data_IF_889594878345
#
_entry.id   IF_889594878345
#
_cell.length_a   1.000
_cell.length_b   1.000
_cell.length_c   1.000
_cell.angle_alpha   90.00
_cell.angle_beta   90.00
_cell.angle_gamma   90.00
#
_symmetry.space_group_name_H-M   'P 1'
#
loop_
_entity.id
_entity.type
_entity.pdbx_description
1 polymer ?
#
# COMPACT_ATOMS: atom_id res chain seq x y z
N UNK A 1 34.07 -7.98 26.33
CA UNK A 1 33.22 -6.81 25.21
C UNK A 1 31.68 -6.74 26.05
N UNK A 2 31.66 -5.33 26.28
CA UNK A 2 30.22 -4.65 27.05
C UNK A 2 29.68 -5.15 25.76
N UNK A 3 28.39 -5.79 26.16
CA UNK A 3 27.15 -5.92 25.65
C UNK A 3 26.50 -4.02 24.92
N UNK A 4 26.51 -4.55 23.72
CA UNK A 4 25.97 -3.24 22.77
C UNK A 4 24.55 -2.81 23.40
N UNK A 5 24.32 -1.76 23.78
CA UNK A 5 23.62 -0.99 24.27
C UNK A 5 22.67 -1.10 23.22
N UNK A 6 21.60 -1.47 23.52
CA UNK A 6 19.99 -1.43 22.15
C UNK A 6 19.75 0.18 23.03
N UNK A 7 19.98 1.24 22.01
CA UNK A 7 19.47 1.99 21.55
C UNK A 7 18.38 1.85 21.58
N UNK A 8 17.25 2.31 22.60
CA UNK A 8 15.74 2.35 22.68
C UNK A 8 15.75 3.75 21.91
N UNK A 9 15.65 4.19 20.13
CA UNK A 9 15.17 5.53 20.38
C UNK A 9 13.20 6.03 20.10
N UNK A 10 12.98 7.08 20.44
CA UNK A 10 12.19 7.29 21.04
C UNK A 10 10.83 6.98 19.18
N UNK A 11 9.31 6.39 20.22
CA UNK A 11 7.95 6.48 19.20
C UNK A 11 7.87 7.91 18.37
N UNK A 12 7.71 8.31 17.72
CA UNK A 12 7.26 9.61 17.61
C UNK A 12 6.31 9.41 16.95
N UNK A 13 4.77 9.98 17.53
CA UNK A 13 3.74 10.43 17.38
C UNK A 13 3.73 12.04 17.90
N UNK A 14 3.73 12.52 16.78
CA UNK A 14 3.25 13.99 16.50
C UNK A 14 2.31 14.73 15.68
N UNK A 15 1.41 15.57 16.14
CA UNK A 15 -0.12 15.19 16.25
C UNK A 15 0.06 17.02 15.98
N UNK A 16 -0.02 17.70 14.71
CA UNK A 16 -0.62 19.42 15.06
C UNK A 16 -1.48 19.46 14.22
N UNK A 17 -2.53 20.45 14.26
CA UNK A 17 -3.66 20.64 13.09
C UNK A 17 -2.97 20.34 11.30
N UNK A 18 -3.18 19.21 11.09
CA UNK A 18 -3.19 19.07 9.60
C UNK A 18 -2.17 18.01 9.57
N UNK A 19 -1.51 17.57 10.26
CA UNK A 19 -0.67 15.99 10.26
C UNK A 19 -0.04 15.25 11.06
N UNK A 20 -0.26 13.97 10.93
CA UNK A 20 -0.02 13.04 11.76
C UNK A 20 1.03 12.46 11.16
N UNK A 21 1.89 12.47 12.31
CA UNK A 21 3.72 11.30 11.67
C UNK A 21 3.39 10.21 12.76
N UNK A 22 3.16 8.44 12.04
CA UNK A 22 3.99 7.53 13.21
C UNK A 22 5.13 7.09 12.72
N UNK A 23 6.16 6.83 12.80
CA UNK A 23 7.03 6.11 12.56
C UNK A 23 7.68 5.07 14.09
N UNK A 24 8.52 3.64 13.61
CA UNK A 24 9.22 2.80 13.98
C UNK A 24 10.22 2.80 13.98
N UNK A 25 11.21 3.35 14.74
CA UNK A 25 12.86 3.13 14.77
C UNK A 25 13.22 1.64 15.12
N UNK A 26 14.06 0.84 14.04
CA UNK A 26 14.47 -0.48 14.74
C UNK A 26 16.17 -0.34 13.98
N UNK A 27 16.73 -0.99 15.27
CA UNK A 27 18.11 -1.59 15.03
C UNK A 27 19.75 -0.51 13.83
N UNK A 28 18.87 0.14 12.76
CA UNK A 28 19.24 1.06 12.24
C UNK A 28 18.42 2.19 11.24
N UNK A 29 17.35 1.61 11.01
CA UNK A 29 16.05 2.44 10.14
C UNK A 29 15.25 2.35 10.60
N UNK A 30 14.34 4.05 10.77
CA UNK A 30 13.49 4.86 11.09
C UNK A 30 12.29 4.33 10.18
N UNK A 31 11.21 3.10 9.54
CA UNK A 31 10.09 3.12 8.87
C UNK A 31 8.92 3.88 9.63
N UNK A 32 8.21 4.18 8.72
CA UNK A 32 6.67 5.28 9.31
C UNK A 32 5.99 5.30 7.85
N UNK A 33 4.50 5.49 8.65
CA UNK A 33 3.67 6.03 7.64
C UNK A 33 3.13 7.60 8.40
N UNK A 34 2.89 8.67 7.71
CA UNK A 34 2.25 9.89 7.54
C UNK A 34 1.02 9.85 6.85
N UNK A 35 0.72 10.83 7.55
CA UNK A 35 -0.87 11.38 6.91
C UNK A 35 -0.41 12.73 6.86
N UNK A 36 -1.31 13.77 6.13
CA UNK A 36 -1.62 15.26 5.98
C UNK A 36 -3.07 15.11 5.66
N UNK A 37 -3.46 16.11 6.09
CA UNK A 37 -4.55 16.25 5.59
C UNK A 37 -4.93 18.08 5.58
N UNK A 38 -5.97 18.78 5.04
CA UNK A 38 -6.10 20.05 4.90
C UNK A 38 -6.67 19.99 6.44
N UNK A 39 -6.66 21.28 7.08
CA UNK A 39 -7.18 20.94 8.89
C UNK A 39 -8.67 21.74 8.80
N UNK A 40 -8.79 22.58 7.89
CA UNK A 40 -9.66 23.70 7.83
C UNK A 40 -10.76 23.02 6.74
N UNK A 41 -10.56 21.87 5.88
CA UNK A 41 -11.58 21.17 4.93
C UNK A 41 -11.74 20.05 6.40
N UNK A 42 -11.19 19.11 6.54
CA UNK A 42 -11.31 18.32 7.80
C UNK A 42 -11.34 18.06 9.19
N UNK A 43 -11.82 18.25 10.25
CA UNK A 43 -11.75 17.19 11.45
C UNK A 43 -11.83 15.76 11.43
N UNK A 44 -10.35 15.70 12.24
CA UNK A 44 -10.04 13.98 12.77
C UNK A 44 -10.90 14.15 14.12
N UNK A 45 -11.63 12.78 13.37
CA UNK A 45 -12.54 12.06 14.72
C UNK A 45 -11.77 11.24 15.28
N UNK A 46 -11.04 10.52 15.22
CA UNK A 46 -10.46 8.84 15.73
C UNK A 46 -9.41 8.74 14.58
N UNK A 47 -8.75 8.47 15.69
CA UNK A 47 -6.85 8.02 14.86
C UNK A 47 -6.48 6.76 15.75
N UNK A 48 -5.82 5.93 15.06
CA UNK A 48 -5.24 4.78 15.58
C UNK A 48 -4.02 4.15 14.37
N UNK A 49 -2.90 3.65 15.06
CA UNK A 49 -1.92 2.72 15.13
C UNK A 49 -1.69 1.86 14.88
N UNK A 50 -1.25 1.08 14.04
CA UNK A 50 -1.30 -0.79 14.39
C UNK A 50 0.58 -0.77 14.39
N UNK A 51 1.13 -1.50 15.27
CA UNK A 51 2.36 -2.11 15.41
C UNK A 51 2.12 -3.28 14.65
N UNK A 52 2.32 -4.02 13.77
CA UNK A 52 2.30 -5.42 13.14
C UNK A 52 2.86 -6.40 13.92
N UNK A 53 3.91 -5.85 14.90
CA UNK A 53 4.68 -7.02 15.67
C UNK A 53 3.99 -7.26 16.66
N UNK A 54 2.96 -6.72 17.45
CA UNK A 54 2.15 -6.78 18.22
C UNK A 54 1.45 -8.51 17.77
N UNK A 55 0.87 -8.56 16.75
CA UNK A 55 0.61 -9.60 16.31
C UNK A 55 1.51 -10.87 15.42
N UNK A 56 3.11 -10.88 15.60
CA UNK A 56 3.91 -11.57 15.06
C UNK A 56 4.08 -11.29 13.58
N UNK A 57 3.42 -10.19 12.90
CA UNK A 57 3.96 -9.83 11.71
C UNK A 57 4.69 -8.94 11.41
N UNK A 58 5.87 -8.81 11.94
CA UNK A 58 6.81 -7.91 11.56
C UNK A 58 6.53 -6.57 11.98
N UNK A 59 7.94 -5.46 11.46
CA UNK A 59 8.13 -4.52 12.44
C UNK A 59 7.48 -3.24 11.70
N UNK A 60 6.64 -4.04 10.66
CA UNK A 60 5.71 -2.90 9.96
C UNK A 60 4.61 -2.28 10.37
N UNK A 61 4.06 -1.55 10.49
CA UNK A 61 3.03 -0.24 10.73
C UNK A 61 2.15 0.35 9.55
N UNK A 62 0.79 0.71 10.00
CA UNK A 62 -0.67 0.89 9.52
C UNK A 62 -0.73 2.18 10.56
N UNK A 63 -1.50 3.13 9.88
CA UNK A 63 -1.94 4.13 10.31
C UNK A 63 -3.73 4.11 9.86
N UNK A 64 -4.39 4.28 10.76
CA UNK A 64 -5.83 4.46 10.79
C UNK A 64 -6.52 5.96 11.32
N UNK A 65 -7.47 7.05 10.70
CA UNK A 65 -7.75 7.95 10.44
C UNK A 65 -9.23 8.25 10.23
N UNK A 66 -10.10 8.53 10.91
CA UNK A 66 -11.91 9.00 10.33
C UNK A 66 -11.50 10.35 10.68
N UNK A 67 -12.24 10.91 9.28
CA UNK A 67 -12.14 12.30 9.26
C UNK A 67 -13.76 12.52 9.14
N UNK A 68 -14.28 14.03 9.48
CA UNK A 68 -15.26 14.43 8.91
C UNK A 68 -15.23 15.80 8.36
N UNK A 69 -16.11 15.92 7.31
CA UNK A 69 -15.50 17.26 6.30
C UNK A 69 -16.32 18.74 7.76
N UNK A 70 -15.39 19.41 7.14
CA UNK A 70 -16.40 20.73 8.36
C UNK A 70 -17.36 21.36 7.75
N UNK A 71 -17.33 21.37 6.44
CA UNK A 71 -18.67 22.02 5.86
C UNK A 71 -19.72 21.41 5.43
N UNK A 72 -19.32 20.10 5.80
CA UNK A 72 -21.01 18.88 5.97
C UNK A 72 -20.72 18.09 6.91
N UNK A 73 -21.29 18.51 8.64
CA UNK A 73 -21.22 17.69 9.51
C UNK A 73 -21.49 16.15 9.39
N UNK A 74 -21.84 15.97 8.45
CA UNK A 74 -22.18 14.08 8.37
C UNK A 74 -21.74 13.63 7.33
N UNK A 75 -20.82 14.16 6.53
CA UNK A 75 -19.64 13.66 5.55
C UNK A 75 -18.50 12.62 6.44
N UNK A 76 -18.66 11.59 6.72
CA UNK A 76 -17.13 10.73 7.30
C UNK A 76 -16.27 10.03 6.25
N UNK A 77 -15.16 9.93 6.74
CA UNK A 77 -14.57 8.78 6.01
C UNK A 77 -13.57 8.59 6.69
N UNK A 78 -13.22 6.91 6.79
CA UNK A 78 -11.84 6.56 7.19
C UNK A 78 -10.98 6.19 5.83
N UNK A 79 -9.60 7.11 6.60
CA UNK A 79 -8.56 7.16 6.07
C UNK A 79 -7.36 6.21 6.44
N UNK A 80 -7.05 5.07 5.93
CA UNK A 80 -5.39 3.95 6.20
C UNK A 80 -4.53 4.37 5.11
N UNK A 81 -3.26 4.27 5.87
CA UNK A 81 -1.97 4.30 5.52
C UNK A 81 -1.40 3.35 6.00
N UNK A 82 -0.79 1.98 5.28
CA UNK A 82 0.35 1.06 5.17
C UNK A 82 1.40 1.04 4.20
N UNK A 83 2.53 0.35 5.32
CA UNK A 83 3.55 0.09 4.31
C UNK A 83 4.04 -1.51 4.43
N UNK A 84 3.38 -2.33 3.46
CA UNK A 84 3.37 -3.54 3.63
C UNK A 84 4.37 -4.15 4.16
N UNK A 85 5.27 -5.33 3.84
CA UNK A 85 6.39 -5.66 4.45
C UNK A 85 6.96 -6.30 2.79
N UNK A 86 8.19 -5.67 2.85
CA UNK A 86 8.81 -5.52 1.86
C UNK A 86 9.29 -6.89 1.05
N UNK A 87 10.05 -7.66 1.72
CA UNK A 87 10.28 -9.33 1.26
C UNK A 87 9.53 -9.97 0.37
N UNK A 88 9.96 -10.11 -1.18
CA UNK A 88 8.85 -10.62 -2.07
C UNK A 88 8.76 -12.30 -1.43
N UNK A 89 9.52 -12.77 -0.76
CA UNK A 89 9.27 -14.69 -0.27
C UNK A 89 8.50 -14.46 0.72
N UNK A 90 7.50 -13.23 1.46
CA UNK A 90 6.69 -13.62 2.77
C UNK A 90 5.79 -13.32 2.40
N UNK A 91 5.05 -13.86 1.45
CA UNK A 91 3.70 -13.35 0.73
C UNK A 91 2.50 -13.47 2.26
N UNK A 92 2.66 -14.52 2.84
CA UNK A 92 1.72 -14.95 4.42
C UNK A 92 2.11 -13.58 4.77
N UNK A 93 2.93 -12.83 5.48
CA UNK A 93 3.07 -12.24 6.20
C UNK A 93 2.12 -10.61 5.77
N UNK A 94 2.49 -10.46 4.49
CA UNK A 94 1.98 -9.43 3.82
C UNK A 94 0.37 -9.29 3.61
N UNK A 95 -0.22 -11.18 3.17
CA UNK A 95 -1.40 -10.93 3.52
C UNK A 95 -2.05 -11.32 5.32
N UNK A 96 -1.50 -11.87 6.02
CA UNK A 96 -1.61 -11.62 7.32
C UNK A 96 -1.90 -9.73 7.78
N UNK A 97 -0.85 -8.92 7.51
CA UNK A 97 -0.99 -7.42 7.85
C UNK A 97 -2.00 -6.60 6.77
N UNK A 98 -2.31 -7.12 5.74
CA UNK A 98 -3.27 -6.63 4.93
C UNK A 98 -4.74 -6.95 5.67
N UNK A 99 -5.27 -8.12 5.81
CA UNK A 99 -6.26 -9.13 6.71
C UNK A 99 -6.47 -8.20 7.93
N UNK A 100 -5.18 -7.61 8.46
CA UNK A 100 -5.46 -7.47 10.22
C UNK A 100 -5.98 -5.44 10.04
N UNK A 101 -5.16 -4.99 9.18
CA UNK A 101 -5.91 -3.94 8.81
C UNK A 101 -7.27 -3.35 8.29
N UNK A 102 -7.47 -4.67 7.52
CA UNK A 102 -9.11 -4.51 6.82
C UNK A 102 -9.60 -4.69 7.68
N UNK A 103 -9.58 -5.88 8.86
CA UNK A 103 -10.53 -6.18 10.14
C UNK A 103 -10.58 -4.77 10.79
N UNK A 104 -9.28 -4.47 10.97
CA UNK A 104 -9.48 -2.94 11.97
C UNK A 104 -10.23 -1.95 11.72
N UNK A 105 -10.08 -1.89 10.09
CA UNK A 105 -10.92 -0.28 9.24
C UNK A 105 -12.55 -0.89 9.28
N UNK A 106 -12.61 -1.90 9.30
CA UNK A 106 -14.03 -2.19 9.31
C UNK A 106 -14.47 -1.97 10.81
N UNK A 107 -13.99 -1.89 11.98
CA UNK A 107 -14.35 -2.09 13.10
C UNK A 107 -14.62 -0.40 13.38
N UNK A 108 -13.85 0.31 12.85
CA UNK A 108 -13.56 1.59 13.20
C UNK A 108 -14.92 2.57 12.14
N UNK A 109 -14.86 1.93 11.06
CA UNK A 109 -15.63 2.35 10.26
C UNK A 109 -17.01 2.25 10.65
N UNK A 110 -18.02 1.05 11.02
CA UNK A 110 -18.54 0.74 12.02
C UNK A 110 -19.11 1.44 13.09
N UNK A 111 -18.30 2.31 13.91
CA UNK A 111 -18.36 2.89 15.23
C UNK A 111 -18.68 4.11 14.31
N UNK A 112 -17.99 4.56 13.17
CA UNK A 112 -18.60 6.13 12.79
C UNK A 112 -19.65 6.10 11.97
N UNK A 113 -20.92 4.60 12.08
CA UNK A 113 -21.78 5.10 11.00
C UNK A 113 -21.64 4.17 9.81
N UNK A 114 -21.03 3.19 9.92
CA UNK A 114 -20.99 2.56 8.70
C UNK A 114 -19.96 3.51 7.39
N UNK A 115 -19.08 4.22 7.97
CA UNK A 115 -18.69 5.77 6.80
C UNK A 115 -17.36 4.80 6.33
N UNK A 116 -17.58 5.02 4.65
CA UNK A 116 -16.71 4.76 3.79
C UNK A 116 -15.37 4.57 3.82
N UNK A 117 -14.42 3.53 3.71
CA UNK A 117 -12.64 3.74 3.90
C UNK A 117 -12.08 3.70 2.36
N UNK A 118 -10.94 4.49 2.79
CA UNK A 118 -9.95 4.47 2.09
C UNK A 118 -8.84 3.66 2.75
N UNK A 119 -8.06 2.48 1.94
CA UNK A 119 -6.79 2.36 1.99
C UNK A 119 -5.78 2.91 1.55
N UNK A 120 -4.67 3.16 1.73
CA UNK A 120 -3.66 4.13 0.51
C UNK A 120 -2.51 3.32 1.28
N UNK A 121 -1.60 3.26 0.50
CA UNK A 121 0.03 3.27 0.66
C UNK A 121 0.55 2.08 -0.32
N UNK A 122 1.92 1.78 0.27
CA UNK A 122 3.05 0.88 -0.53
C UNK A 122 2.50 -0.34 0.18
N UNK A 123 1.68 -1.43 -1.10
CA UNK A 123 1.33 -2.43 -0.62
C UNK A 123 2.48 -3.78 -0.90
N UNK A 124 3.30 -3.27 -1.49
CA UNK A 124 4.90 -4.63 -2.13
C UNK A 124 4.23 -5.67 -3.00
N UNK A 125 3.13 -5.04 -3.53
CA UNK A 125 2.36 -6.47 -4.30
C UNK A 125 2.22 -5.86 -5.56
N UNK A 126 1.91 -6.45 -6.62
CA UNK A 126 1.90 -6.12 -8.18
C UNK A 126 0.48 -6.25 -8.45
N UNK A 127 -0.03 -6.03 -9.25
CA UNK A 127 -1.31 -5.67 -9.70
C UNK A 127 -1.97 -7.18 -10.50
N UNK A 128 -1.32 -8.17 -10.73
CA UNK A 128 -1.10 -9.77 -11.47
C UNK A 128 -0.95 -10.66 -10.13
N UNK A 129 -0.83 -9.79 -9.07
CA UNK A 129 -0.35 -11.18 -7.75
C UNK A 129 -1.67 -11.25 -7.69
N UNK A 130 -2.10 -12.38 -6.68
CA UNK A 130 -2.49 -13.01 -5.75
C UNK A 130 -3.21 -12.24 -4.74
N UNK A 131 -2.30 -11.67 -4.13
CA UNK A 131 -2.73 -10.57 -3.11
C UNK A 131 -3.51 -9.48 -3.74
N UNK A 132 -3.13 -8.71 -5.06
CA UNK A 132 -4.22 -8.07 -5.45
C UNK A 132 -5.64 -8.83 -5.83
N UNK A 133 -5.16 -9.88 -6.31
CA UNK A 133 -7.25 -10.45 -6.44
C UNK A 133 -7.71 -10.75 -5.27
N UNK A 134 -7.07 -10.99 -3.83
CA UNK A 134 -7.56 -11.55 -2.45
C UNK A 134 -7.81 -9.59 -2.30
N UNK A 135 -7.72 -8.64 -2.54
CA UNK A 135 -8.06 -7.47 -2.44
C UNK A 135 -9.25 -6.99 -3.05
N UNK A 136 -9.56 -7.89 -4.28
CA UNK A 136 -10.56 -6.90 -5.07
C UNK A 136 -11.77 -8.38 -4.78
N UNK A 137 -11.52 -9.49 -4.75
CA UNK A 137 -12.61 -10.77 -4.49
C UNK A 137 -13.15 -10.85 -2.76
N UNK A 138 -12.41 -10.37 -1.56
CA UNK A 138 -12.68 -10.26 -0.65
C UNK A 138 -12.13 -11.60 -0.07
N UNK A 139 -11.73 -12.39 -0.72
CA UNK A 139 -11.16 -14.00 -0.45
C UNK A 139 -10.07 -14.62 -1.28
N UNK A 140 -9.12 -15.41 -0.71
CA UNK A 140 -8.58 -15.74 -1.37
C UNK A 140 -7.91 -17.27 -0.88
N UNK A 141 -8.02 -18.40 -1.57
CA UNK A 141 -7.60 -19.37 -1.17
C UNK A 141 -5.83 -19.83 -1.31
N UNK A 142 -5.55 -19.88 -0.55
CA UNK A 142 -3.67 -19.71 -0.40
C UNK A 142 -2.92 -21.45 -0.96
N UNK A 143 -4.14 -21.92 -0.99
CA UNK A 143 -3.04 -23.13 -0.85
C UNK A 143 -3.02 -23.94 -2.51
N UNK A 144 -3.75 -22.69 -3.42
CA UNK A 144 -3.74 -22.63 -5.39
C UNK A 144 -2.66 -21.95 -5.55
N UNK A 145 -1.81 -21.39 -4.74
CA UNK A 145 -0.48 -20.38 -5.17
C UNK A 145 0.76 -20.82 -4.17
N UNK A 146 2.06 -20.46 -4.97
CA UNK A 146 3.30 -20.89 -4.11
C UNK A 146 3.50 -19.12 -3.09
N UNK A 147 3.88 -19.96 -2.06
CA UNK A 147 3.68 -18.84 -0.84
C UNK A 147 4.72 -18.03 -0.99
N UNK A 148 5.71 -17.82 -2.26
CA UNK A 148 6.69 -17.15 -2.45
C UNK A 148 6.55 -16.41 -3.86
N UNK A 149 5.58 -16.16 -3.86
CA UNK A 149 4.99 -15.90 -5.43
C UNK A 149 3.53 -15.26 -5.18
N UNK A 150 2.72 -14.81 -4.26
CA UNK A 150 1.49 -14.32 -3.71
C UNK A 150 1.14 -12.86 -4.15
N UNK A 151 2.74 -12.35 -4.05
CA UNK A 151 2.94 -10.57 -4.29
C UNK A 151 3.32 -10.37 -5.69
N UNK A 152 3.63 -11.32 -6.43
CA UNK A 152 3.84 -11.17 -8.03
C UNK A 152 5.19 -10.58 -8.55
N UNK A 153 5.83 -10.04 -7.24
CA UNK A 153 7.22 -9.23 -7.16
C UNK A 153 8.49 -9.99 -8.13
N UNK A 154 8.24 -11.37 -7.82
CA UNK A 154 9.33 -12.35 -8.63
C UNK A 154 9.53 -12.26 -9.59
N UNK A 155 8.40 -11.69 -10.36
CA UNK A 155 8.61 -11.74 -11.84
C UNK A 155 8.66 -9.72 -12.48
N UNK A 156 8.67 -9.33 -11.43
CA UNK A 156 8.81 -7.63 -12.03
C UNK A 156 10.16 -7.28 -12.32
N UNK A 157 11.59 -8.31 -12.83
CA UNK A 157 12.58 -8.06 -12.95
C UNK A 157 12.55 -6.80 -14.43
N UNK A 158 13.36 -6.01 -13.90
CA UNK A 158 13.87 -5.57 -15.44
C UNK A 158 14.15 -6.04 -16.69
N UNK A 159 15.14 -7.09 -16.84
CA UNK A 159 15.85 -7.97 -17.38
C UNK A 159 14.17 -8.69 -18.22
N UNK A 160 13.36 -9.42 -17.18
CA UNK A 160 11.93 -9.89 -18.04
C UNK A 160 10.89 -9.46 -18.28
N UNK A 161 11.03 -7.85 -17.96
CA UNK A 161 9.63 -7.20 -18.23
C UNK A 161 10.64 -6.29 -19.78
N UNK A 162 11.80 -5.56 -19.92
CA UNK A 162 11.93 -5.17 -21.21
C UNK A 162 13.12 -6.00 -22.32
N UNK A 163 13.41 -7.16 -21.92
CA UNK A 163 13.89 -7.61 -23.18
C UNK A 163 12.74 -8.99 -23.45
N UNK A 164 12.50 -9.03 -24.41
CA UNK A 164 11.65 -10.42 -25.24
C UNK A 164 11.33 -11.47 -24.33
N UNK A 165 10.51 -11.69 -24.30
CA UNK A 165 10.04 -13.43 -24.57
C UNK A 165 11.03 -14.31 -24.81
N UNK A 166 11.99 -14.68 -24.08
CA UNK A 166 12.92 -15.69 -24.25
C UNK A 166 12.50 -16.44 -23.14
N UNK A 167 11.48 -17.34 -22.91
CA UNK A 167 11.59 -18.31 -22.23
C UNK A 167 13.41 -19.10 -21.61
N UNK A 168 13.63 -18.48 -21.06
CA UNK A 168 14.59 -18.72 -20.20
C UNK A 168 14.28 -19.28 -18.73
N UNK A 169 13.38 -20.28 -18.51
CA UNK A 169 13.43 -21.27 -17.80
C UNK A 169 14.88 -21.01 -17.11
N UNK A 170 14.61 -20.02 -15.77
CA UNK A 170 15.49 -20.05 -14.75
C UNK A 170 15.52 -21.43 -14.02
N UNK A 171 16.71 -22.61 -14.06
CA UNK A 171 16.87 -23.53 -13.61
C UNK A 171 16.97 -23.58 -12.55
N UNK A 172 17.02 -22.52 -11.73
CA UNK A 172 16.74 -22.22 -10.04
C UNK A 172 15.18 -22.36 -9.59
N UNK A 173 14.48 -21.98 -10.71
CA UNK A 173 12.92 -21.38 -10.98
C UNK A 173 12.47 -22.74 -10.80
N UNK A 174 13.00 -24.34 -11.53
CA UNK A 174 12.41 -24.88 -11.99
C UNK A 174 12.33 -25.94 -10.78
N UNK A 175 13.80 -26.15 -10.10
CA UNK A 175 14.33 -26.29 -8.97
C UNK A 175 13.79 -26.04 -7.43
N UNK A 176 13.22 -24.74 -7.60
CA UNK A 176 12.48 -24.46 -6.21
C UNK A 176 10.71 -24.94 -6.26
N UNK A 177 9.93 -25.34 -7.64
CA UNK A 177 9.11 -26.09 -8.42
C UNK A 177 9.12 -27.36 -8.16
N UNK A 178 10.31 -27.87 -7.54
CA UNK A 178 10.53 -29.24 -7.44
C UNK A 178 10.66 -29.95 -5.49
N UNK A 179 10.99 -29.03 -4.76
CA UNK A 179 10.75 -28.68 -3.88
C UNK A 179 8.94 -28.52 -3.11
N UNK A 180 8.77 -29.76 -1.76
CA UNK A 180 7.92 -29.88 -1.33
C UNK A 180 6.95 -28.00 -1.09
N UNK A 181 6.16 -27.37 -1.76
CA UNK A 181 5.81 -26.35 -1.92
C UNK A 181 4.78 -26.38 -0.69
N UNK A 182 4.65 -26.73 0.48
CA UNK A 182 3.61 -27.16 1.24
C UNK A 182 3.77 -25.73 2.21
N UNK A 183 2.76 -25.44 2.35
CA UNK A 183 2.70 -24.15 3.90
C UNK A 183 3.17 -24.94 4.95
N UNK A 184 3.68 -24.31 5.30
CA UNK A 184 3.84 -24.84 7.26
C UNK A 184 2.33 -24.69 7.81
N UNK A 185 1.63 -24.79 8.94
CA UNK A 185 0.97 -24.67 9.86
C UNK A 185 0.86 -23.44 10.24
N UNK A 186 2.23 -22.74 10.98
CA UNK A 186 2.74 -21.55 10.98
C UNK A 186 2.77 -20.02 9.74
N UNK A 187 2.61 -20.55 8.52
CA UNK A 187 2.66 -19.86 8.02
C UNK A 187 1.01 -19.79 7.41
N UNK A 188 -0.06 -20.85 7.20
CA UNK A 188 -1.32 -20.51 7.38
C UNK A 188 -2.12 -19.60 8.29
N UNK A 189 -1.36 -20.23 9.46
CA UNK A 189 -2.38 -19.46 10.11
C UNK A 189 -1.41 -18.31 10.13
N UNK A 190 -0.74 -17.40 9.95
CA UNK A 190 -0.13 -16.32 9.80
C UNK A 190 -0.95 -15.70 8.41
N UNK A 191 -1.09 -15.90 7.01
CA UNK A 191 -2.01 -15.77 6.35
C UNK A 191 -3.39 -15.72 6.82
N UNK A 192 -4.32 -16.65 6.95
CA UNK A 192 -5.68 -16.71 7.30
C UNK A 192 -6.21 -16.31 8.76
N UNK A 193 -5.09 -16.43 9.47
CA UNK A 193 -5.04 -16.63 11.25
C UNK A 193 -5.76 -17.98 11.34
N UNK A 194 -6.04 -18.54 11.06
CA UNK A 194 -6.38 -20.40 11.90
C UNK A 194 -5.65 -21.27 10.63
N UNK A 195 -4.53 -21.91 11.53
CA UNK A 195 -3.73 -22.66 10.88
C UNK A 195 -4.40 -24.12 9.95
N UNK A 196 -5.32 -24.25 10.23
CA UNK A 196 -6.58 -25.08 9.39
C UNK A 196 -7.65 -25.03 8.76
N UNK A 197 -6.84 -23.56 8.05
CA UNK A 197 -7.84 -22.73 7.27
C UNK A 197 -7.03 -22.40 5.90
N UNK A 198 -6.99 -22.60 5.28
CA UNK A 198 -6.94 -22.16 3.93
C UNK A 198 -7.48 -20.82 2.61
N UNK A 199 -8.41 -20.85 3.61
CA UNK A 199 -9.16 -19.27 3.00
C UNK A 199 -8.95 -18.43 3.91
N UNK A 200 -8.14 -17.26 2.76
CA UNK A 200 -7.81 -15.98 3.79
C UNK A 200 -9.39 -14.85 3.43
N UNK A 201 -9.87 -13.96 4.25
CA UNK A 201 -10.98 -13.80 4.17
C UNK A 201 -10.70 -12.07 4.42
N UNK A 202 -11.15 -11.05 4.09
CA UNK A 202 -11.33 -9.82 4.41
C UNK A 202 -12.66 -9.08 4.10
N UNK A 203 -13.14 -8.12 5.03
CA UNK A 203 -14.63 -7.94 5.38
C UNK A 203 -14.57 -6.82 4.25
N UNK A 204 -13.76 -5.93 3.99
CA UNK A 204 -14.16 -4.74 2.97
C UNK A 204 -14.11 -5.00 1.54
N UNK A 205 -15.63 -4.74 0.77
CA UNK A 205 -15.21 -4.27 -0.50
C UNK A 205 -14.93 -3.74 -1.16
N UNK A 206 -13.28 -3.27 -1.78
CA UNK A 206 -12.55 -2.53 -2.18
C UNK A 206 -12.13 -2.59 -3.78
N UNK A 207 -12.44 -1.52 -3.87
CA UNK A 207 -11.96 -1.05 -5.54
C UNK A 207 -10.59 -0.34 -5.65
N UNK A 208 -10.04 -0.46 -6.71
CA UNK A 208 -8.35 0.12 -6.73
C UNK A 208 -9.25 2.01 -7.96
N UNK A 209 -8.59 2.83 -7.19
CA UNK A 209 -8.91 4.06 -7.67
C UNK A 209 -8.36 3.94 -8.84
N UNK A 210 -7.18 3.57 -9.73
CA UNK A 210 -6.66 3.87 -10.71
C UNK A 210 -7.32 2.70 -11.75
N UNK A 211 -6.97 1.49 -11.40
CA UNK A 211 -8.05 0.69 -12.06
C UNK A 211 -9.44 1.04 -12.45
N UNK A 212 -10.39 2.07 -11.63
CA UNK A 212 -11.76 2.59 -11.99
C UNK A 212 -11.57 3.99 -12.66
N UNK A 213 -10.85 4.37 -12.95
CA UNK A 213 -10.23 6.21 -13.37
C UNK A 213 -9.91 5.47 -15.17
N UNK A 214 -10.63 6.12 -16.04
CA UNK A 214 -9.87 5.80 -17.16
C UNK A 214 -8.43 6.44 -17.26
N UNK A 215 -7.44 6.06 -17.69
CA UNK A 215 -6.18 6.12 -17.64
C UNK A 215 -5.46 6.31 -18.91
N UNK A 216 -4.42 6.89 -19.28
CA UNK A 216 -3.57 6.77 -20.84
C UNK A 216 -3.02 4.88 -20.91
N UNK A 217 -3.13 4.87 -22.42
CA UNK A 217 -3.29 3.39 -22.79
C UNK A 217 -1.28 3.49 -23.04
N UNK A 218 -0.73 4.94 -22.77
CA UNK A 218 0.44 5.09 -22.64
C UNK A 218 1.26 4.47 -21.07
N UNK A 219 0.55 4.66 -20.21
CA UNK A 219 1.02 4.36 -18.56
C UNK A 219 0.16 3.78 -17.77
N UNK A 220 -0.97 2.98 -18.42
CA UNK A 220 -1.88 2.05 -18.02
C UNK A 220 -1.48 0.67 -18.69
N UNK A 221 -1.61 -0.58 -17.99
CA UNK A 221 -1.78 -1.64 -17.99
C UNK A 221 -2.68 -2.32 -18.86
N UNK A 222 -3.32 -3.64 -19.07
CA UNK A 222 -4.88 -4.02 -19.43
C UNK A 222 -5.76 -4.21 -18.18
N UNK A 223 -5.06 -3.70 -16.94
CA UNK A 223 -5.97 -3.85 -15.73
C UNK A 223 -6.21 -2.56 -15.14
N UNK A 224 -6.21 -1.36 -16.32
CA UNK A 224 -6.65 0.09 -15.73
C UNK A 224 -5.49 0.48 -14.75
N UNK A 225 -4.55 -0.10 -14.09
CA UNK A 225 -3.10 -0.11 -12.98
C UNK A 225 -2.30 0.44 -13.88
N UNK A 226 -1.43 1.62 -12.96
CA UNK A 226 -0.23 2.14 -13.78
C UNK A 226 0.36 0.99 -14.02
N UNK A 227 1.58 1.33 -14.90
CA UNK A 227 2.29 0.31 -15.71
C UNK A 227 3.40 0.79 -14.32
N UNK A 228 3.92 1.52 -13.99
CA UNK A 228 4.78 1.47 -12.61
C UNK A 228 4.26 2.42 -11.71
N UNK A 229 4.90 2.43 -10.26
CA UNK A 229 4.62 3.64 -9.02
C UNK A 229 6.00 3.34 -8.36
N UNK A 230 6.89 2.12 -8.99
CA UNK A 230 8.10 2.07 -8.63
C UNK A 230 8.96 1.65 -9.59
N UNK A 231 10.05 2.74 -9.66
CA UNK A 231 10.72 2.23 -10.54
C UNK A 231 12.48 2.15 -10.31
N UNK A 232 13.59 0.94 -9.63
CA UNK A 232 14.87 1.29 -9.74
C UNK A 232 15.37 0.48 -10.39
N UNK A 233 16.79 -0.07 -10.13
CA UNK A 233 17.80 -0.75 -10.87
C UNK A 233 16.99 -2.48 -10.64
N UNK A 234 16.47 -2.82 -9.99
CA UNK A 234 15.95 -3.94 -9.69
C UNK A 234 14.79 -4.31 -9.78
N UNK A 235 13.20 -3.50 -9.92
CA UNK A 235 11.96 -3.69 -9.58
C UNK A 235 11.59 -2.51 -10.90
N UNK A 236 10.72 -3.02 -11.47
CA UNK A 236 9.70 -1.82 -11.87
C UNK A 236 7.92 -2.30 -12.02
N UNK A 237 7.36 -2.15 -11.57
CA UNK A 237 6.05 -1.96 -11.88
C UNK A 237 5.20 -1.14 -10.25
N UNK A 238 3.93 -1.43 -10.40
CA UNK A 238 2.95 -0.85 -9.69
C UNK A 238 3.01 -1.36 -8.14
N UNK A 239 2.77 -0.47 -7.17
CA UNK A 239 3.23 -1.69 -5.84
C UNK A 239 2.24 -0.74 -4.76
N UNK A 240 2.21 0.52 -4.93
CA UNK A 240 1.64 1.96 -4.52
C UNK A 240 0.08 1.78 -5.25
N UNK A 241 -0.84 1.71 -4.21
CA UNK A 241 -2.64 1.70 -4.39
C UNK A 241 -3.23 2.59 -3.56
N UNK A 242 -4.51 3.36 -3.82
CA UNK A 242 -5.33 3.78 -3.32
C UNK A 242 -6.86 2.90 -3.37
N UNK A 243 -6.80 1.96 -2.86
CA UNK A 243 -8.06 1.15 -2.76
C UNK A 243 -9.36 2.04 -1.80
N UNK A 244 -10.78 2.00 -2.25
CA UNK A 244 -11.75 2.30 -1.69
C UNK A 244 -13.04 1.48 -1.85
N UNK A 245 -13.46 1.57 -0.77
CA UNK A 245 -15.41 0.81 -0.36
C UNK A 245 -16.33 1.95 -1.21
N UNK A 246 -17.60 1.61 -1.35
CA UNK A 246 -18.95 1.59 -1.94
C UNK A 246 -18.84 3.25 -0.77
N UNK A 247 -19.77 3.88 -1.58
CA UNK A 247 -19.47 5.39 -0.62
C UNK A 247 -18.80 6.25 -1.39
N UNK A 248 -17.76 5.52 -1.92
CA UNK A 248 -16.86 6.87 -2.44
C UNK A 248 -16.97 6.39 -3.91
N UNK A 249 -16.55 7.34 -5.13
CA UNK A 249 -16.72 7.65 -6.38
C UNK A 249 -15.32 8.30 -6.92
N UNK A 250 -14.22 8.07 -7.20
CA UNK A 250 -12.89 8.76 -7.94
C UNK A 250 -13.44 9.23 -8.81
N UNK A 251 -13.47 10.36 -9.19
CA UNK A 251 -13.65 11.36 -10.07
C UNK A 251 -12.49 11.74 -11.12
N UNK A 252 -11.35 11.49 -10.50
CA UNK A 252 -9.89 12.00 -11.47
C UNK A 252 -8.61 11.12 -10.82
N UNK A 253 -7.69 10.89 -11.64
CA UNK A 253 -6.52 10.21 -10.92
C UNK A 253 -5.32 11.09 -11.60
N UNK A 254 -4.33 11.43 -10.65
CA UNK A 254 -2.95 11.87 -11.22
C UNK A 254 -2.45 10.52 -11.78
N UNK A 255 -2.07 10.62 -13.09
CA UNK A 255 -1.35 9.97 -13.98
C UNK A 255 0.29 9.51 -13.77
N UNK A 256 0.72 8.42 -13.94
CA UNK A 256 2.31 7.83 -13.81
C UNK A 256 3.28 8.28 -15.00
N UNK A 257 4.18 8.57 -14.60
CA UNK A 257 5.30 8.59 -16.08
C UNK A 257 4.91 7.71 -16.88
N UNK A 258 5.00 7.71 -18.33
CA UNK A 258 5.17 7.35 -19.36
C UNK A 258 6.74 6.47 -19.16
N UNK A 259 6.57 5.09 -19.58
CA UNK A 259 7.84 4.48 -19.68
C UNK A 259 8.77 4.82 -20.55
N UNK A 260 8.31 5.54 -21.65
CA UNK A 260 10.13 5.81 -22.25
C UNK A 260 10.43 7.08 -21.40
N UNK A 261 10.02 7.67 -20.74
CA UNK A 261 10.00 8.93 -20.15
C UNK A 261 11.17 8.17 -18.84
N UNK A 262 10.21 7.47 -18.10
CA UNK A 262 11.40 6.40 -16.80
C UNK A 262 12.15 6.01 -17.40
N UNK A 263 12.35 5.15 -18.54
CA UNK A 263 13.64 4.36 -19.35
C UNK A 263 14.67 5.93 -19.19
N UNK A 264 14.47 7.29 -19.48
CA UNK A 264 15.37 8.00 -20.21
C UNK A 264 16.31 8.64 -18.42
N UNK A 265 15.28 8.39 -17.26
CA UNK A 265 15.76 8.91 -16.26
C UNK A 265 16.75 7.91 -15.32
N UNK A 266 16.99 6.76 -15.82
CA UNK A 266 17.50 5.59 -15.35
C UNK A 266 17.55 4.74 -13.86
N UNK A 267 16.50 5.74 -13.51
CA UNK A 267 15.72 4.82 -12.49
C UNK A 267 15.63 6.37 -11.42
N UNK A 268 14.56 6.03 -10.20
CA UNK A 268 13.99 6.99 -9.93
C UNK A 268 15.08 6.65 -7.79
N UNK A 269 14.91 7.31 -7.05
CA UNK A 269 15.23 9.15 -7.58
C UNK A 269 16.50 9.49 -8.09
N UNK A 270 16.31 10.50 -9.60
CA UNK A 270 17.28 10.72 -10.33
C UNK A 270 17.61 12.33 -10.27
N UNK A 271 19.24 12.67 -10.46
CA UNK A 271 19.74 13.80 -10.35
C UNK A 271 19.31 14.72 -11.48
N UNK A 272 18.25 14.10 -12.59
CA UNK A 272 18.48 15.40 -13.51
C UNK A 272 17.70 16.73 -13.37
N UNK A 273 19.05 18.18 -13.76
CA UNK A 273 19.12 19.23 -13.51
C UNK A 273 17.74 19.79 -13.65
N UNK A 274 16.90 19.43 -14.17
CA UNK A 274 15.24 20.86 -14.19
C UNK A 274 14.07 20.08 -13.30
N UNK A 275 14.23 19.05 -13.22
CA UNK A 275 13.50 18.40 -11.72
C UNK A 275 14.11 17.55 -11.35
N UNK A 276 14.39 18.30 -10.12
CA UNK A 276 15.05 17.78 -8.62
C UNK A 276 13.80 16.75 -7.90
N UNK A 277 14.06 15.64 -8.39
CA UNK A 277 13.10 15.08 -7.28
C UNK A 277 11.49 14.36 -7.98
N UNK A 278 11.47 13.80 -9.34
CA UNK A 278 10.59 12.76 -9.72
C UNK A 278 10.16 11.72 -8.81
N UNK A 279 9.70 11.92 -7.89
CA UNK A 279 8.49 11.19 -7.09
C UNK A 279 7.55 10.19 -7.51
N UNK A 280 7.42 9.30 -7.52
CA UNK A 280 5.88 9.04 -8.03
C UNK A 280 4.83 9.15 -6.64
N UNK A 281 3.86 9.95 -6.98
CA UNK A 281 3.08 10.84 -6.94
C UNK A 281 1.61 9.87 -6.60
N UNK A 282 0.80 9.86 -5.66
CA UNK A 282 -0.54 9.18 -5.66
C UNK A 282 -1.63 10.17 -5.31
N UNK A 283 -2.38 10.66 -6.55
CA UNK A 283 -3.62 11.28 -6.08
C UNK A 283 -4.90 11.23 -6.90
N UNK A 284 -5.74 11.25 -5.95
CA UNK A 284 -6.99 11.09 -6.53
C UNK A 284 -8.14 11.78 -5.94
N UNK A 285 -8.91 12.07 -6.84
CA UNK A 285 -10.25 13.34 -6.57
C UNK A 285 -11.78 11.59 -6.42
N UNK A 286 -12.38 12.05 -5.47
CA UNK A 286 -13.23 10.75 -4.33
C UNK A 286 -14.29 11.86 -4.41
N UNK A 287 -15.49 11.42 -4.57
CA UNK A 287 -17.04 12.10 -4.45
C UNK A 287 -17.36 10.98 -3.70
N UNK A 288 -17.78 11.11 -2.81
CA UNK A 288 -18.55 10.75 -1.86
C UNK A 288 -20.09 10.92 -1.73
N UNK A 289 -20.87 9.78 -2.17
CA UNK A 289 -22.74 9.50 -2.49
C UNK A 289 -23.54 9.55 -1.35
N UNK A 290 -24.24 10.70 -1.40
CA UNK A 290 -25.25 10.18 -0.40
C UNK A 290 -26.91 10.70 -0.88
N UNK A 291 -27.88 9.96 -0.88
CA UNK A 291 -28.87 10.15 -1.35
C UNK A 291 -29.20 11.24 -2.59
N UNK A 292 -29.24 10.87 -3.71
CA UNK A 292 -29.66 11.60 -5.36
C UNK A 292 -29.19 12.64 -5.28
N UNK A 293 -28.03 13.09 -4.47
CA UNK A 293 -27.15 14.50 -4.99
C UNK A 293 -25.84 14.16 -4.95
N UNK A 294 -25.15 14.72 -5.85
CA UNK A 294 -23.90 14.74 -6.25
C UNK A 294 -22.94 15.96 -6.14
N UNK A 295 -22.14 15.71 -4.81
CA UNK A 295 -21.55 17.14 -4.47
C UNK A 295 -20.22 16.56 -4.66
N UNK A 296 -19.45 17.54 -5.85
CA UNK A 296 -17.76 16.71 -5.97
C UNK A 296 -17.02 17.20 -4.63
N UNK A 297 -15.67 16.23 -4.38
CA UNK A 297 -15.21 16.49 -4.06
C UNK A 297 -13.90 16.87 -4.69
N UNK A 298 -13.89 18.23 -5.03
CA UNK A 298 -12.02 18.33 -5.57
C UNK A 298 -10.98 18.11 -4.50
N UNK A 299 -10.80 18.23 -3.53
CA UNK A 299 -9.80 17.78 -2.85
C UNK A 299 -10.69 16.70 -1.59
N UNK A 300 -10.00 15.51 -1.63
CA UNK A 300 -9.91 14.56 -0.73
C UNK A 300 -7.96 13.61 -1.32
N UNK A 301 -7.39 14.54 -0.50
CA UNK A 301 -6.03 13.59 0.04
C UNK A 301 -5.10 13.74 -1.29
N UNK A 302 -4.07 14.65 -1.16
CA UNK A 302 -2.97 15.07 -2.03
C UNK A 302 -2.17 13.71 -0.85
N UNK A 303 -2.67 12.31 -1.23
CA UNK A 303 -1.18 11.26 -0.83
C UNK A 303 -0.14 11.88 -1.40
N UNK A 304 0.87 12.68 -1.34
CA UNK A 304 1.95 12.71 -1.86
C UNK A 304 2.82 11.55 -0.96
N UNK A 305 2.89 10.59 -1.98
CA UNK A 305 4.24 9.48 -1.85
C UNK A 305 5.52 9.94 -1.37
N UNK A 306 5.51 10.68 -0.73
CA UNK A 306 6.66 11.32 -0.74
C UNK A 306 7.52 10.29 0.90
N UNK A 307 7.04 9.30 0.75
CA UNK A 307 7.72 8.56 2.30
C UNK A 307 9.17 7.89 1.20
N UNK A 308 9.14 8.07 0.58
CA UNK A 308 10.46 6.87 0.16
C UNK A 308 11.89 7.85 0.23
N UNK A 309 11.57 9.41 0.49
CA UNK A 309 12.90 10.21 0.24
C UNK A 309 12.55 11.27 1.59
N UNK A 310 11.45 11.47 2.61
CA UNK A 310 11.18 12.43 3.42
C UNK A 310 11.72 11.57 4.49
N UNK A 311 12.11 10.39 5.07
CA UNK A 311 12.55 9.36 6.52
C UNK A 311 13.67 10.03 6.40
N UNK A 312 14.94 10.69 5.00
CA UNK A 312 15.87 10.20 5.36
C UNK A 312 16.48 12.57 5.63
N UNK A 313 15.68 12.84 4.54
CA UNK A 313 15.71 14.42 4.91
C UNK A 313 15.02 14.92 6.01
N UNK A 314 14.49 14.52 6.37
CA UNK A 314 13.52 15.25 7.94
C UNK A 314 14.34 15.21 9.18
N UNK A 315 14.85 13.87 9.21
CA UNK A 315 15.62 13.87 10.30
C UNK A 315 16.86 13.79 10.17
N UNK A 316 17.46 14.08 9.09
CA UNK A 316 18.70 14.68 9.22
C UNK A 316 18.95 16.38 8.93
N UNK A 317 17.67 17.12 9.58
CA UNK A 317 17.62 18.11 9.66
C UNK A 317 17.29 18.42 10.95
N UNK A 318 16.47 18.23 11.86
CA UNK A 318 16.68 18.22 13.28
C UNK A 318 17.00 17.11 14.04
#
# INVERSE_FOLDING_TARGET
>A
MEPSQKVNMPRVDRIEPGYYLYATAHWDNVDGCAMFWKADKFRLLEQTSIEFKEFGLRENVAQLSAFEMRNTKSRRVLVGNIHVLYNPNRGEVKLGQICFLSSRAQIVAEKWGNIPVVLAGDFNITPQSAIYKFLSSSELNIKSYDRRDLSGQRSCHLVQVFEVKKEIINPFAVMDRLLPNGWTDEEVKVATGNAQCYLAVHPLKLNSSYASVKGSPRTRGINGEPLATSYHSKFFGTVDYLWYTKGLVPTRVLDTLPVDILRRTGGLPCKVRTVERVGFAISCCMTQKLHESVSAWDDIVHFQGFLKVFASTFLARY
#
